data_IF_117400210079
#
_entry.id   IF_117400210079
#
_cell.length_a   1.000
_cell.length_b   1.000
_cell.length_c   1.000
_cell.angle_alpha   90.00
_cell.angle_beta   90.00
_cell.angle_gamma   90.00
#
_symmetry.space_group_name_H-M   'P 1'
#
loop_
_entity.id
_entity.type
_entity.pdbx_description
1 polymer ?
#
# COMPACT_ATOMS: atom_id res chain seq x y z
N UNK A 1 -8.54 11.97 23.16
CA UNK A 1 -8.16 11.70 21.67
C UNK A 1 -8.16 13.34 21.41
N UNK A 2 -6.95 13.97 20.48
CA UNK A 2 -6.75 14.85 19.72
C UNK A 2 -7.70 15.00 18.86
N UNK A 3 -7.98 16.45 18.12
CA UNK A 3 -8.84 16.43 16.63
C UNK A 3 -8.41 15.85 15.64
N UNK A 4 -7.46 15.83 15.47
CA UNK A 4 -6.57 15.05 14.03
C UNK A 4 -7.03 13.55 13.93
N UNK A 5 -7.05 12.86 15.67
CA UNK A 5 -7.38 11.57 14.96
C UNK A 5 -9.17 11.49 15.36
N UNK A 6 -9.70 12.07 15.99
CA UNK A 6 -11.34 12.23 15.76
C UNK A 6 -11.87 12.21 14.52
N UNK A 7 -11.00 13.37 13.98
CA UNK A 7 -11.15 13.41 12.29
C UNK A 7 -11.32 12.28 12.00
N UNK A 8 -10.32 11.86 11.81
CA UNK A 8 -9.36 10.45 11.04
C UNK A 8 -10.81 9.29 11.08
N UNK A 9 -11.09 9.35 11.99
CA UNK A 9 -12.24 8.37 13.10
C UNK A 9 -13.39 8.82 12.13
N UNK A 10 -13.94 10.12 12.18
CA UNK A 10 -15.05 10.17 11.84
C UNK A 10 -14.85 10.30 10.30
N UNK A 11 -14.21 10.46 9.60
CA UNK A 11 -13.75 10.18 8.39
C UNK A 11 -14.21 8.56 7.42
N UNK A 12 -13.45 7.81 7.97
CA UNK A 12 -13.73 6.37 8.45
C UNK A 12 -15.13 5.72 8.75
N UNK A 13 -15.39 6.14 9.83
CA UNK A 13 -16.97 5.78 9.60
C UNK A 13 -17.72 6.45 8.52
N UNK A 14 -17.86 7.50 7.57
CA UNK A 14 -18.39 7.94 6.78
C UNK A 14 -18.34 7.02 5.66
N UNK A 15 -17.23 6.25 5.76
CA UNK A 15 -16.81 5.19 4.48
C UNK A 15 -16.93 4.09 4.69
N UNK A 16 -16.85 3.14 5.87
CA UNK A 16 -17.62 2.34 6.91
C UNK A 16 -19.02 2.62 6.68
N UNK A 17 -19.93 3.16 7.45
CA UNK A 17 -21.22 3.15 7.30
C UNK A 17 -22.14 4.12 5.96
N UNK A 18 -21.55 4.22 4.91
CA UNK A 18 -22.14 5.18 4.32
C UNK A 18 -23.63 6.10 4.71
N UNK A 19 -23.09 6.55 6.12
CA UNK A 19 -24.22 7.89 6.48
C UNK A 19 -23.64 8.82 6.21
N UNK A 20 -24.78 9.69 6.33
CA UNK A 20 -24.55 11.52 6.52
C UNK A 20 -23.68 11.52 7.30
N UNK A 21 -22.47 12.63 6.82
CA UNK A 21 -21.79 13.11 7.50
C UNK A 21 -22.42 13.61 8.99
N UNK A 22 -22.02 13.07 10.15
CA UNK A 22 -21.94 13.77 11.30
C UNK A 22 -21.32 15.01 11.19
N UNK A 23 -22.57 16.19 11.20
CA UNK A 23 -21.63 17.41 10.78
C UNK A 23 -20.26 17.66 11.57
N UNK A 24 -19.47 17.63 10.56
CA UNK A 24 -17.95 17.60 10.88
C UNK A 24 -17.38 19.63 11.47
N UNK A 25 -17.44 19.36 12.70
CA UNK A 25 -17.70 20.60 13.60
C UNK A 25 -16.37 20.98 13.84
N UNK A 26 -16.04 22.18 13.92
CA UNK A 26 -15.25 22.81 13.27
C UNK A 26 -13.65 22.77 12.74
N UNK A 27 -13.28 22.49 11.96
CA UNK A 27 -12.32 22.02 11.42
C UNK A 27 -10.84 23.79 11.81
N UNK A 28 -11.67 24.45 12.55
CA UNK A 28 -10.56 25.72 13.51
C UNK A 28 -9.81 24.80 14.61
N UNK A 29 -10.26 24.04 15.17
CA UNK A 29 -9.03 23.18 16.42
C UNK A 29 -8.17 22.03 15.39
N UNK A 30 -8.24 21.76 14.26
CA UNK A 30 -7.82 20.64 13.29
C UNK A 30 -5.94 21.60 12.87
N UNK A 31 -5.57 20.57 13.48
CA UNK A 31 -3.96 20.95 12.59
C UNK A 31 -3.40 20.43 11.60
N UNK A 32 -4.37 20.77 10.14
CA UNK A 32 -4.10 20.21 9.00
C UNK A 32 -2.92 19.36 8.69
N UNK A 33 -1.90 20.18 8.97
CA UNK A 33 -0.20 19.22 8.96
C UNK A 33 -0.51 18.26 9.53
N UNK A 34 -0.42 18.32 10.83
CA UNK A 34 -0.52 17.07 11.99
C UNK A 34 -1.38 16.11 11.36
N UNK A 35 -3.27 16.07 10.77
CA UNK A 35 -3.44 15.78 10.29
C UNK A 35 -3.54 14.93 8.79
N UNK A 36 -2.15 15.52 7.79
CA UNK A 36 -2.17 15.05 6.28
C UNK A 36 -0.88 14.01 7.26
N UNK A 37 0.25 14.40 8.19
CA UNK A 37 0.95 12.95 8.93
C UNK A 37 0.17 11.87 9.28
N UNK A 38 -0.84 11.97 10.11
CA UNK A 38 -1.54 10.82 10.11
C UNK A 38 -2.11 10.13 8.91
N UNK A 39 -2.73 10.83 8.47
CA UNK A 39 -3.28 10.21 7.17
C UNK A 39 -2.24 9.49 6.01
N UNK A 40 -1.21 10.15 5.93
CA UNK A 40 0.07 9.39 5.09
C UNK A 40 0.41 7.67 6.25
N UNK A 41 0.57 8.20 7.65
CA UNK A 41 0.95 7.37 8.50
C UNK A 41 0.35 6.05 8.58
N UNK A 42 -1.02 6.55 8.25
CA UNK A 42 -1.62 5.16 8.07
C UNK A 42 -2.34 4.64 6.84
N UNK A 43 -1.30 5.26 5.81
CA UNK A 43 -1.57 4.84 4.31
C UNK A 43 -3.02 5.11 3.83
N UNK A 44 -4.08 5.69 4.32
CA UNK A 44 -5.42 6.16 4.15
C UNK A 44 -5.59 7.22 2.94
N UNK A 45 -4.64 7.93 2.09
CA UNK A 45 -4.65 9.19 1.54
C UNK A 45 -5.66 8.65 0.62
N UNK A 46 -5.04 7.45 -0.36
CA UNK A 46 -5.88 6.61 -1.64
C UNK A 46 -6.92 6.55 -0.95
N UNK A 47 -7.24 5.77 0.06
CA UNK A 47 -8.72 5.91 0.64
C UNK A 47 -9.67 6.87 0.28
N UNK A 48 -9.20 8.11 1.03
CA UNK A 48 -9.75 8.99 0.98
C UNK A 48 -10.08 9.86 0.08
N UNK A 49 -9.12 9.68 -0.84
CA UNK A 49 -9.27 10.19 -2.57
C UNK A 49 -10.46 9.13 -3.55
N UNK A 50 -10.46 7.66 -2.74
CA UNK A 50 -11.51 7.06 -3.73
C UNK A 50 -12.75 6.90 -3.02
N UNK A 51 -12.53 6.96 -1.73
CA UNK A 51 -14.11 6.23 -0.98
C UNK A 51 -15.01 7.63 -0.52
N UNK A 52 -14.27 8.26 -0.38
CA UNK A 52 -14.69 9.63 0.37
C UNK A 52 -15.75 10.55 -0.29
N UNK A 53 -16.90 11.15 -0.11
CA UNK A 53 -17.81 11.95 -0.50
C UNK A 53 -17.47 13.03 -1.06
N UNK A 54 -17.90 13.79 -2.00
CA UNK A 54 -17.09 15.01 -2.97
C UNK A 54 -17.71 16.18 -2.28
N UNK A 55 -18.73 15.83 -1.55
CA UNK A 55 -19.60 16.83 -0.65
C UNK A 55 -18.75 16.54 0.81
N UNK A 56 -18.10 16.45 1.10
CA UNK A 56 -17.66 16.00 2.61
C UNK A 56 -16.87 17.28 2.74
N UNK A 57 -16.84 18.35 3.44
CA UNK A 57 -16.33 19.45 4.15
C UNK A 57 -15.17 19.82 4.51
N UNK A 58 -14.31 19.28 3.80
CA UNK A 58 -12.83 19.40 3.74
C UNK A 58 -12.25 20.83 3.04
N UNK A 59 -11.11 20.85 3.73
CA UNK A 59 -10.12 21.62 2.56
C UNK A 59 -9.82 21.25 1.22
N UNK A 60 -10.09 21.90 0.52
CA UNK A 60 -9.48 21.74 -1.39
C UNK A 60 -8.29 21.26 -1.37
N UNK A 61 -7.02 21.93 -0.43
CA UNK A 61 -5.65 21.37 -0.35
C UNK A 61 -5.61 19.92 0.38
N UNK A 62 -6.00 19.80 1.16
CA UNK A 62 -6.31 18.45 1.68
C UNK A 62 -6.40 17.17 0.70
N UNK A 63 -7.67 17.51 -0.09
CA UNK A 63 -8.21 16.66 -1.32
C UNK A 63 -6.98 16.79 -2.27
N UNK A 64 -6.42 17.60 -2.87
CA UNK A 64 -5.32 18.29 -3.78
C UNK A 64 -4.72 16.97 -3.47
N UNK A 65 -4.13 16.91 -2.23
CA UNK A 65 -2.85 16.20 -1.71
C UNK A 65 -3.22 14.40 -1.82
N UNK A 66 -4.49 14.32 -1.75
CA UNK A 66 -4.38 12.66 -1.34
C UNK A 66 -4.88 12.33 -2.79
N UNK A 67 -5.32 13.18 -3.82
CA UNK A 67 -5.59 12.30 -5.09
C UNK A 67 -4.03 12.69 -5.82
N UNK A 68 -3.22 13.55 -5.67
CA UNK A 68 -1.81 13.63 -5.43
C UNK A 68 -1.13 12.21 -5.37
N UNK A 69 -1.62 11.79 -3.93
CA UNK A 69 -0.68 10.19 -3.36
C UNK A 69 -1.30 9.08 -3.85
N UNK A 70 -2.74 9.23 -4.34
CA UNK A 70 -3.20 8.48 -5.12
C UNK A 70 -2.82 7.84 -6.57
N UNK A 71 -2.46 8.87 -6.93
CA UNK A 71 -2.17 8.65 -8.34
C UNK A 71 -0.33 8.46 -8.46
N UNK A 72 0.22 9.08 -7.27
CA UNK A 72 1.93 8.24 -7.28
C UNK A 72 1.49 6.88 -6.72
N UNK A 73 0.26 6.63 -5.75
CA UNK A 73 0.37 5.30 -5.70
C UNK A 73 0.05 4.01 -6.74
N UNK A 74 -0.79 4.60 -7.56
CA UNK A 74 -1.12 4.02 -8.77
C UNK A 74 0.35 3.97 -9.35
N UNK A 75 0.69 4.92 -9.72
CA UNK A 75 1.99 5.00 -10.73
C UNK A 75 3.03 4.13 -10.31
N UNK A 76 2.92 3.74 -9.07
CA UNK A 76 4.19 2.31 -8.39
C UNK A 76 3.44 1.63 -9.17
N UNK A 77 2.31 1.14 -8.39
CA UNK A 77 1.61 -0.04 -8.77
C UNK A 77 1.53 -0.32 -9.87
N UNK A 78 1.76 0.32 -11.24
CA UNK A 78 1.59 0.06 -12.50
C UNK A 78 3.69 -0.69 -12.62
N UNK A 79 4.41 -0.31 -12.11
CA UNK A 79 5.51 -0.77 -12.40
C UNK A 79 5.74 -1.48 -11.87
N UNK A 80 5.29 -1.85 -10.28
CA UNK A 80 5.45 -2.91 -9.52
C UNK A 80 5.56 -4.08 -9.88
N UNK A 81 3.73 -3.78 -11.23
CA UNK A 81 3.24 -5.29 -11.93
C UNK A 81 4.05 -5.75 -12.80
N UNK A 82 4.58 -4.66 -13.81
CA UNK A 82 5.51 -4.99 -15.21
C UNK A 82 6.86 -5.93 -14.29
N UNK A 83 7.78 -5.29 -13.30
CA UNK A 83 8.61 -5.79 -12.62
C UNK A 83 8.10 -7.25 -12.04
N UNK A 84 7.20 -7.16 -11.22
CA UNK A 84 6.47 -9.02 -10.98
C UNK A 84 6.41 -9.76 -12.38
N UNK A 85 5.88 -9.24 -13.29
CA UNK A 85 5.41 -10.08 -14.55
C UNK A 85 6.92 -10.20 -15.34
N UNK A 86 7.78 -9.19 -15.16
CA UNK A 86 9.50 -9.84 -15.80
C UNK A 86 10.14 -10.85 -14.93
N UNK A 87 10.00 -10.75 -13.67
CA UNK A 87 10.63 -11.99 -12.47
C UNK A 87 9.92 -13.09 -12.92
N UNK A 88 8.22 -12.73 -12.65
CA UNK A 88 7.53 -14.40 -13.30
C UNK A 88 8.26 -15.42 -14.29
N UNK A 89 8.30 -14.34 -15.98
CA UNK A 89 8.91 -14.99 -16.66
C UNK A 89 10.16 -15.69 -16.80
N UNK A 90 10.89 -14.79 -15.88
CA UNK A 90 12.57 -15.78 -15.58
C UNK A 90 12.72 -16.87 -14.94
N UNK A 91 11.86 -16.59 -13.78
CA UNK A 91 11.51 -17.61 -13.07
C UNK A 91 11.11 -19.00 -13.45
N UNK A 92 9.75 -18.89 -14.48
CA UNK A 92 9.53 -19.96 -15.46
C UNK A 92 10.30 -20.54 -16.51
N UNK A 93 11.25 -19.80 -17.24
CA UNK A 93 12.27 -20.14 -17.91
C UNK A 93 13.06 -21.05 -17.50
N UNK A 94 13.26 -20.98 -16.44
CA UNK A 94 14.25 -21.37 -15.49
C UNK A 94 13.44 -22.76 -14.95
N UNK A 95 12.11 -22.97 -15.09
CA UNK A 95 11.92 -24.00 -14.53
C UNK A 95 11.36 -23.92 -13.13
N UNK A 96 11.57 -22.48 -12.29
CA UNK A 96 11.56 -22.30 -10.96
C UNK A 96 9.90 -22.09 -10.70
N UNK A 97 9.26 -22.86 -9.85
CA UNK A 97 7.60 -22.85 -9.52
C UNK A 97 7.92 -21.69 -8.34
N UNK A 98 6.74 -20.99 -8.51
CA UNK A 98 7.12 -19.62 -7.54
C UNK A 98 5.87 -19.44 -6.90
N UNK A 99 5.46 -19.63 -6.28
CA UNK A 99 4.46 -18.26 -5.16
C UNK A 99 3.95 -16.96 -4.80
N UNK A 100 3.69 -15.95 -5.56
CA UNK A 100 3.44 -14.94 -4.86
C UNK A 100 2.67 -14.77 -3.46
N UNK A 101 3.40 -14.45 -2.46
CA UNK A 101 2.63 -14.38 -0.81
C UNK A 101 1.66 -13.41 -1.20
N UNK A 102 2.24 -12.06 -1.10
CA UNK A 102 1.75 -11.11 -0.67
C UNK A 102 1.99 -10.09 -1.78
N UNK A 103 1.73 -8.77 -1.92
CA UNK A 103 2.22 -7.62 -2.89
C UNK A 103 1.33 -6.65 -3.93
N UNK A 104 2.10 -6.83 -5.44
CA UNK A 104 0.81 -5.82 -6.05
C UNK A 104 -0.35 -7.07 -6.29
N UNK A 105 -0.02 -8.36 -6.88
CA UNK A 105 -1.19 -9.06 -7.14
C UNK A 105 -2.08 -9.29 -6.40
N UNK A 106 -2.17 -9.13 -5.44
CA UNK A 106 -3.15 -9.57 -4.26
C UNK A 106 -4.32 -7.68 -4.70
N UNK A 107 -3.19 -6.60 -4.49
CA UNK A 107 -3.65 -5.41 -4.85
C UNK A 107 -4.90 -5.47 -6.26
N UNK A 108 -4.09 -6.17 -7.42
CA UNK A 108 -4.52 -5.86 -8.63
C UNK A 108 -6.21 -6.87 -8.57
N UNK A 109 -5.67 -8.10 -7.76
CA UNK A 109 -7.00 -9.11 -8.43
C UNK A 109 -7.91 -9.32 -7.03
N UNK A 110 -8.09 -8.05 -5.63
CA UNK A 110 -9.18 -8.12 -4.47
C UNK A 110 -9.44 -6.49 -4.60
N UNK A 111 -8.53 -5.54 -4.71
CA UNK A 111 -9.08 -4.05 -4.30
C UNK A 111 -9.63 -3.97 -5.92
N UNK A 112 -10.91 -2.76 -5.23
CA UNK A 112 -11.21 -2.26 -6.10
C UNK A 112 -10.50 -1.21 -7.21
N UNK A 113 -9.40 -0.60 -6.27
CA UNK A 113 -8.38 0.27 -6.87
C UNK A 113 -7.03 -0.03 -6.32
N UNK A 114 -5.97 -0.96 -7.12
CA UNK A 114 -4.74 -1.26 -6.65
C UNK A 114 -3.83 -0.17 -5.81
N UNK A 115 -4.00 0.73 -5.66
CA UNK A 115 -3.46 1.68 -5.32
C UNK A 115 -4.17 1.55 -3.18
N UNK A 116 -5.41 0.97 -3.25
CA UNK A 116 -5.75 0.93 -1.93
C UNK A 116 -4.93 -0.15 -0.87
N UNK A 117 -4.20 -0.85 -1.47
CA UNK A 117 -3.21 -1.84 -1.07
C UNK A 117 -1.85 -1.32 -1.39
N UNK A 118 -1.17 -0.09 -0.57
CA UNK A 118 0.14 0.12 -0.46
C UNK A 118 0.99 -1.77 -0.12
N UNK A 119 1.97 -1.44 -0.50
CA UNK A 119 2.39 -2.54 -0.19
C UNK A 119 4.13 -1.98 -0.92
N UNK A 120 5.21 -2.17 0.01
CA UNK A 120 6.83 -2.31 -0.25
C UNK A 120 7.67 -3.31 -0.85
N UNK A 121 7.10 -4.20 -0.66
CA UNK A 121 7.72 -5.44 -1.34
C UNK A 121 7.23 -6.58 -1.84
N UNK A 122 7.55 -7.20 -2.30
CA UNK A 122 6.91 -8.46 -3.24
C UNK A 122 7.20 -9.62 -2.09
N UNK A 123 6.69 -10.89 -1.62
CA UNK A 123 7.55 -11.70 -1.26
C UNK A 123 6.89 -12.67 -2.36
N UNK A 124 8.14 -13.96 -2.39
CA UNK A 124 8.40 -15.02 -3.26
C UNK A 124 8.37 -16.18 -2.56
N UNK A 125 7.41 -17.11 -2.77
CA UNK A 125 7.75 -18.47 -2.33
C UNK A 125 8.09 -19.55 -3.18
N UNK A 126 9.38 -20.00 -2.75
CA UNK A 126 10.06 -20.96 -4.00
C UNK A 126 10.24 -22.42 -3.06
N UNK A 127 10.98 -22.94 -3.95
CA UNK A 127 11.23 -24.77 -3.29
C UNK A 127 12.91 -23.97 -2.57
N UNK A 128 13.44 -24.46 -1.66
CA UNK A 128 14.54 -24.24 -1.56
C UNK A 128 15.53 -24.48 -2.04
N UNK A 129 15.45 -25.62 -2.50
CA UNK A 129 16.79 -25.51 -3.66
C UNK A 129 16.84 -25.15 -4.78
N UNK A 130 16.06 -23.98 -5.35
CA UNK A 130 15.43 -23.23 -6.84
C UNK A 130 16.54 -21.93 -6.40
N UNK A 131 16.87 -21.67 -4.65
CA UNK A 131 17.15 -19.98 -4.10
C UNK A 131 18.58 -19.57 -4.81
N UNK A 132 19.34 -20.55 -5.14
CA UNK A 132 20.74 -20.19 -5.75
C UNK A 132 20.41 -19.20 -7.20
N UNK A 133 19.96 -20.77 -7.85
CA UNK A 133 19.64 -20.12 -9.43
C UNK A 133 18.31 -18.82 -9.36
N UNK A 134 16.93 -18.82 -8.41
CA UNK A 134 16.54 -17.55 -8.52
C UNK A 134 17.59 -16.55 -7.98
N UNK A 135 18.31 -16.31 -6.97
CA UNK A 135 19.28 -15.16 -6.57
C UNK A 135 20.36 -14.69 -7.68
N UNK A 136 20.40 -16.17 -8.70
CA UNK A 136 21.25 -15.24 -9.74
C UNK A 136 20.47 -14.86 -10.72
N UNK A 137 19.53 -15.07 -10.84
CA UNK A 137 18.18 -14.83 -12.14
C UNK A 137 17.75 -13.32 -11.63
N UNK A 138 17.69 -12.59 -10.69
CA UNK A 138 17.07 -11.52 -9.81
C UNK A 138 18.22 -10.62 -9.87
N UNK A 139 19.53 -11.12 -9.64
CA UNK A 139 21.33 -10.26 -9.84
C UNK A 139 21.03 -9.94 -11.42
N UNK A 140 20.99 -10.96 -12.41
CA UNK A 140 21.20 -10.55 -13.68
C UNK A 140 19.78 -9.19 -14.31
N UNK A 141 19.58 -9.40 -13.32
CA UNK A 141 18.22 -8.47 -13.95
C UNK A 141 18.13 -6.79 -12.97
N UNK A 142 19.50 -6.49 -12.89
CA UNK A 142 19.79 -5.36 -11.81
C UNK A 142 19.32 -5.20 -10.54
N UNK A 143 18.74 -6.46 -9.86
CA UNK A 143 18.37 -5.95 -8.34
C UNK A 143 20.08 -6.73 -6.95
N UNK A 144 19.80 -5.66 -6.82
CA UNK A 144 20.57 -5.52 -5.84
C UNK A 144 20.23 -6.19 -4.34
N UNK A 145 20.99 -7.10 -3.48
CA UNK A 145 20.68 -7.79 -2.38
C UNK A 145 21.13 -6.48 -1.47
N UNK A 146 20.21 -6.08 -0.18
CA UNK A 146 19.93 -5.44 0.28
C UNK A 146 19.88 -6.65 1.56
N UNK A 147 20.77 -6.67 2.61
CA UNK A 147 21.05 -7.19 4.18
C UNK A 147 19.59 -6.77 4.84
N UNK A 148 18.46 -7.58 5.05
CA UNK A 148 17.32 -6.90 5.88
C UNK A 148 17.85 -7.19 7.24
N UNK A 149 18.44 -6.08 8.11
CA UNK A 149 18.37 -6.69 9.78
C UNK A 149 17.03 -7.10 10.42
N UNK A 150 17.12 -8.46 10.25
CA UNK A 150 15.85 -9.24 10.72
C UNK A 150 15.46 -8.90 11.94
N UNK A 151 14.33 -8.21 12.04
CA UNK A 151 13.23 -7.73 13.15
C UNK A 151 12.31 -8.75 12.74
N UNK A 152 12.64 -10.33 12.70
CA UNK A 152 11.66 -11.38 12.82
C UNK A 152 12.74 -12.47 13.79
N UNK A 153 11.88 -11.85 14.89
CA UNK A 153 12.09 -13.81 16.09
C UNK A 153 11.96 -14.97 14.80
N UNK A 154 12.79 -15.51 15.03
CA UNK A 154 12.45 -17.00 13.95
C UNK A 154 11.98 -17.73 15.70
N UNK A 155 10.30 -18.27 15.13
CA UNK A 155 9.89 -19.29 15.56
C UNK A 155 10.43 -20.85 15.74
N UNK A 156 11.58 -21.17 16.72
CA UNK A 156 11.83 -22.49 16.08
C UNK A 156 11.05 -23.31 16.42
N UNK A 157 9.87 -24.63 15.95
CA UNK A 157 9.60 -25.36 16.70
C UNK A 157 10.61 -26.19 17.79
N UNK A 158 10.43 -26.71 19.08
CA UNK A 158 10.78 -27.49 19.76
C UNK A 158 10.41 -28.74 19.57
#
# INVERSE_FOLDING_TARGET
>A
MNPEARLLLELLRIISDQSSPLSISPTNQVDWLRFQELVLRHHLAALFSQELPEDTPLPSPVRDQWETEYHRQLARKVLEQDCLSRILKAFDRSGIKVIVLKGPYLAQKYYPHPALRPCDDIDFLIHPADKPTASRIIREMNFSVVEETATAEKFTET
#
